data_IF_470943134780
#
_entry.id   IF_470943134780
#
_cell.length_a   1.000
_cell.length_b   1.000
_cell.length_c   1.000
_cell.angle_alpha   90.00
_cell.angle_beta   90.00
_cell.angle_gamma   90.00
#
_symmetry.space_group_name_H-M   'P 1'
#
loop_
_entity.id
_entity.type
_entity.pdbx_description
1 polymer ?
#
# COMPACT_ATOMS: atom_id res chain seq x y z
N UNK A 1 -10.03 -23.48 -91.43
CA UNK A 1 -9.88 -22.66 -90.16
C UNK A 1 -9.66 -23.79 -88.51
N UNK A 2 -11.06 -24.77 -88.66
CA UNK A 2 -10.74 -25.82 -87.51
C UNK A 2 -9.20 -26.16 -87.01
N UNK A 3 -8.36 -26.21 -87.85
CA UNK A 3 -7.50 -27.48 -87.54
C UNK A 3 -5.83 -26.13 -87.22
N UNK A 4 -6.40 -24.78 -87.68
CA UNK A 4 -5.32 -23.66 -87.42
C UNK A 4 -5.48 -23.37 -85.40
N UNK A 5 -6.73 -23.23 -85.31
CA UNK A 5 -6.98 -23.16 -83.68
C UNK A 5 -6.36 -24.29 -83.13
N UNK A 6 -7.03 -25.52 -83.53
CA UNK A 6 -6.45 -26.70 -82.98
C UNK A 6 -4.60 -26.49 -82.90
N UNK A 7 -4.50 -26.32 -83.69
CA UNK A 7 -2.52 -26.07 -83.71
C UNK A 7 -2.22 -24.82 -82.62
N UNK A 8 -3.15 -24.10 -83.21
CA UNK A 8 -2.51 -23.15 -82.00
C UNK A 8 -2.71 -23.31 -80.48
N UNK A 9 -3.86 -24.23 -80.56
CA UNK A 9 -4.03 -24.47 -78.84
C UNK A 9 -3.04 -25.38 -78.69
N UNK A 10 -2.55 -26.50 -79.00
CA UNK A 10 -1.43 -27.24 -78.93
C UNK A 10 -0.32 -26.54 -78.50
N UNK A 11 -0.22 -25.59 -79.09
CA UNK A 11 1.20 -24.53 -79.21
C UNK A 11 1.10 -23.84 -77.69
N UNK A 12 0.07 -23.26 -77.47
CA UNK A 12 -0.36 -22.15 -76.17
C UNK A 12 -0.29 -24.01 -74.49
N UNK A 13 -0.58 -24.95 -74.71
CA UNK A 13 -0.46 -25.98 -74.01
C UNK A 13 0.66 -26.35 -73.59
N UNK A 14 1.77 -26.50 -74.85
CA UNK A 14 2.65 -27.19 -74.68
C UNK A 14 3.83 -25.81 -74.00
N UNK A 15 3.79 -24.51 -74.16
CA UNK A 15 4.35 -23.53 -73.60
C UNK A 15 3.62 -23.09 -71.99
N UNK A 16 2.64 -23.77 -71.79
CA UNK A 16 2.16 -23.65 -70.59
C UNK A 16 2.65 -24.97 -69.58
N UNK A 17 2.27 -25.83 -70.04
CA UNK A 17 3.39 -27.40 -69.92
C UNK A 17 4.59 -27.18 -68.98
N UNK A 18 5.82 -26.59 -70.20
CA UNK A 18 7.04 -25.74 -70.25
C UNK A 18 6.87 -24.49 -68.42
N UNK A 19 6.19 -23.66 -68.73
CA UNK A 19 5.60 -22.60 -67.65
C UNK A 19 5.85 -23.36 -66.26
N UNK A 20 5.01 -24.47 -66.31
CA UNK A 20 4.49 -25.38 -65.26
C UNK A 20 5.90 -25.88 -64.77
N UNK A 21 6.30 -26.51 -65.80
CA UNK A 21 7.30 -27.70 -65.13
C UNK A 21 8.61 -26.62 -64.31
N UNK A 22 8.72 -25.29 -65.02
CA UNK A 22 10.04 -24.41 -64.60
C UNK A 22 9.33 -23.79 -63.20
N UNK A 23 8.18 -23.85 -62.97
CA UNK A 23 7.84 -23.00 -61.66
C UNK A 23 7.68 -24.65 -60.35
N UNK A 24 7.87 -25.73 -60.61
CA UNK A 24 7.71 -26.76 -59.88
C UNK A 24 8.96 -26.98 -59.49
N UNK A 25 10.25 -26.59 -60.82
CA UNK A 25 11.51 -26.71 -59.97
C UNK A 25 11.58 -25.43 -59.22
N UNK A 26 11.22 -24.70 -59.28
CA UNK A 26 11.35 -23.35 -58.33
C UNK A 26 10.87 -23.63 -57.15
N UNK A 27 9.65 -24.18 -56.56
CA UNK A 27 8.89 -24.23 -55.65
C UNK A 27 10.22 -25.88 -54.56
N UNK A 28 10.06 -26.78 -55.57
CA UNK A 28 11.28 -27.90 -54.89
C UNK A 28 12.30 -27.08 -54.43
N UNK A 29 13.15 -26.33 -54.96
CA UNK A 29 14.30 -26.09 -54.68
C UNK A 29 13.75 -24.52 -53.27
N UNK A 30 13.13 -23.95 -53.54
CA UNK A 30 12.59 -23.28 -52.06
C UNK A 30 12.00 -24.43 -50.97
N UNK A 31 11.20 -25.29 -51.53
CA UNK A 31 11.04 -26.37 -50.32
C UNK A 31 12.65 -26.49 -49.63
N UNK A 32 13.19 -27.20 -50.47
CA UNK A 32 14.69 -27.32 -49.54
C UNK A 32 15.43 -26.38 -48.92
N UNK A 33 15.37 -25.22 -49.38
CA UNK A 33 15.89 -24.13 -48.79
C UNK A 33 15.10 -24.05 -47.57
N UNK A 34 13.70 -24.24 -47.23
CA UNK A 34 12.88 -23.86 -45.65
C UNK A 34 13.75 -25.45 -45.03
N UNK A 35 13.65 -26.20 -45.64
CA UNK A 35 14.13 -27.72 -44.75
C UNK A 35 15.57 -27.25 -43.89
N UNK A 36 16.63 -27.08 -45.42
CA UNK A 36 17.42 -26.46 -44.81
C UNK A 36 17.46 -25.04 -43.69
N UNK A 37 17.12 -23.94 -43.79
CA UNK A 37 16.62 -23.02 -42.63
C UNK A 37 16.33 -23.69 -41.63
N UNK A 38 15.34 -24.09 -41.56
CA UNK A 38 14.36 -25.13 -40.26
C UNK A 38 15.59 -26.28 -39.31
N UNK A 39 16.75 -26.51 -39.80
CA UNK A 39 17.56 -27.08 -39.57
C UNK A 39 18.43 -26.13 -39.03
N UNK A 40 18.79 -25.20 -39.55
CA UNK A 40 19.82 -24.40 -38.68
C UNK A 40 19.08 -23.38 -37.38
N UNK A 41 17.31 -23.28 -37.61
CA UNK A 41 17.71 -22.30 -36.26
C UNK A 41 16.76 -23.18 -35.38
N UNK A 42 16.50 -24.93 -35.54
CA UNK A 42 16.28 -25.60 -34.66
C UNK A 42 17.72 -26.08 -33.95
N UNK A 43 18.85 -25.75 -34.84
CA UNK A 43 20.37 -26.12 -33.75
C UNK A 43 20.16 -25.11 -33.31
N UNK A 44 20.16 -23.96 -33.84
CA UNK A 44 20.36 -22.50 -32.76
C UNK A 44 19.67 -22.42 -31.81
N UNK A 45 18.14 -23.55 -31.63
CA UNK A 45 17.54 -22.85 -30.62
C UNK A 45 18.17 -24.13 -29.31
N UNK A 46 18.36 -25.23 -29.57
CA UNK A 46 19.17 -26.07 -29.03
C UNK A 46 20.22 -25.20 -28.21
N UNK A 47 21.40 -24.94 -29.19
CA UNK A 47 22.95 -24.28 -28.41
C UNK A 47 22.10 -23.19 -27.20
N UNK A 48 21.44 -21.94 -27.70
CA UNK A 48 20.66 -21.19 -26.38
C UNK A 48 20.49 -21.80 -25.89
N UNK A 49 19.65 -22.71 -25.81
CA UNK A 49 18.93 -23.27 -24.78
C UNK A 49 19.94 -24.11 -23.81
N UNK A 50 20.92 -24.76 -23.93
CA UNK A 50 21.64 -25.58 -23.25
C UNK A 50 22.76 -24.33 -22.66
N UNK A 51 22.99 -22.84 -23.47
CA UNK A 51 24.25 -21.98 -23.10
C UNK A 51 23.00 -21.46 -21.47
N UNK A 52 21.44 -21.15 -21.78
CA UNK A 52 20.62 -20.75 -20.58
C UNK A 52 20.96 -21.55 -19.72
N UNK A 53 20.96 -22.67 -19.80
CA UNK A 53 20.79 -24.14 -18.72
C UNK A 53 22.15 -23.93 -18.18
N UNK A 54 22.82 -23.85 -18.49
CA UNK A 54 24.51 -23.91 -18.00
C UNK A 54 24.49 -22.09 -17.17
N UNK A 55 24.28 -21.40 -17.88
CA UNK A 55 23.81 -20.10 -16.62
C UNK A 55 22.78 -20.39 -15.97
N UNK A 56 21.93 -20.55 -15.88
CA UNK A 56 20.76 -21.16 -14.52
C UNK A 56 21.60 -21.76 -13.70
N UNK A 57 22.47 -23.07 -13.86
CA UNK A 57 23.03 -23.87 -12.98
C UNK A 57 24.12 -22.94 -12.62
N UNK A 58 25.12 -22.51 -13.08
CA UNK A 58 25.86 -21.29 -12.55
C UNK A 58 25.12 -20.41 -11.68
N UNK A 59 24.47 -19.94 -12.18
CA UNK A 59 23.62 -18.83 -10.71
C UNK A 59 22.94 -19.38 -9.50
N UNK A 60 22.71 -20.97 -9.61
CA UNK A 60 21.72 -21.63 -8.88
C UNK A 60 23.14 -21.91 -7.70
N UNK A 61 24.33 -21.61 -8.02
CA UNK A 61 25.48 -22.47 -7.58
C UNK A 61 25.97 -20.88 -6.71
N UNK A 62 26.02 -20.22 -7.20
CA UNK A 62 26.02 -18.70 -6.82
C UNK A 62 25.49 -18.70 -5.87
N UNK A 63 23.91 -19.07 -5.76
CA UNK A 63 22.69 -18.61 -4.88
C UNK A 63 23.36 -19.36 -3.66
N UNK A 64 23.24 -20.46 -3.75
CA UNK A 64 23.91 -21.01 -2.92
C UNK A 64 25.41 -20.89 -1.87
N UNK A 65 26.38 -20.55 -2.27
CA UNK A 65 27.19 -19.63 -1.98
C UNK A 65 26.89 -18.74 -1.50
N UNK A 66 25.99 -17.62 -1.53
CA UNK A 66 25.78 -16.47 -1.49
C UNK A 66 24.51 -16.66 -0.19
N UNK A 67 23.79 -18.47 0.02
CA UNK A 67 22.83 -18.19 0.75
C UNK A 67 23.01 -18.87 1.99
N UNK A 68 24.30 -19.44 2.39
CA UNK A 68 24.94 -19.80 3.64
C UNK A 68 25.74 -18.81 4.46
N UNK A 69 25.53 -17.61 4.71
CA UNK A 69 25.77 -16.20 5.72
C UNK A 69 24.75 -16.10 6.55
N UNK A 70 24.37 -16.74 7.13
CA UNK A 70 23.48 -15.60 8.31
C UNK A 70 24.58 -14.49 8.23
N UNK A 71 24.10 -13.53 8.39
CA UNK A 71 24.58 -12.27 8.53
C UNK A 71 25.48 -11.69 9.87
N UNK A 72 26.65 -12.83 9.76
CA UNK A 72 28.10 -12.65 10.66
C UNK A 72 29.05 -11.85 9.82
N UNK A 73 28.40 -10.27 9.79
CA UNK A 73 29.47 -9.44 10.14
C UNK A 73 30.59 -9.80 10.40
N UNK A 74 31.80 -9.88 10.27
CA UNK A 74 32.69 -10.05 10.81
C UNK A 74 33.03 -8.61 11.73
N UNK A 75 32.48 -8.84 12.62
CA UNK A 75 32.44 -7.33 13.97
C UNK A 75 33.56 -6.44 13.83
N UNK A 76 33.74 -5.92 12.38
CA UNK A 76 34.94 -4.74 12.51
C UNK A 76 34.90 -4.43 13.68
N UNK A 77 36.24 -4.71 14.34
CA UNK A 77 35.90 -3.70 15.72
C UNK A 77 36.36 -1.87 15.27
N UNK A 78 36.46 -1.72 14.25
CA UNK A 78 36.62 -0.01 14.16
C UNK A 78 35.22 0.80 13.84
N UNK A 79 34.24 -0.04 13.14
CA UNK A 79 32.58 0.94 12.72
C UNK A 79 31.60 0.23 13.68
N UNK A 80 31.93 0.15 15.22
CA UNK A 80 31.11 0.09 16.44
C UNK A 80 30.32 1.89 16.23
N UNK A 81 29.56 1.78 14.70
CA UNK A 81 28.42 2.83 15.43
C UNK A 81 27.29 2.13 15.38
N UNK A 82 27.06 2.10 16.39
CA UNK A 82 25.70 1.60 17.37
C UNK A 82 24.84 1.62 16.30
N UNK A 83 24.44 0.07 15.22
CA UNK A 83 23.63 0.06 14.74
C UNK A 83 22.60 0.47 15.61
N UNK A 84 21.36 1.00 16.05
CA UNK A 84 20.30 1.39 16.70
C UNK A 84 19.43 0.40 17.06
N UNK A 85 19.72 -0.65 18.19
CA UNK A 85 18.40 -1.32 18.09
C UNK A 85 17.36 -0.81 18.10
N UNK A 86 16.66 -0.77 16.82
CA UNK A 86 15.42 -0.11 16.84
C UNK A 86 14.55 -0.66 17.80
N UNK A 87 14.16 -0.12 19.14
CA UNK A 87 13.18 -0.26 20.01
C UNK A 87 11.86 -0.82 19.28
N UNK A 88 11.25 -1.70 19.27
CA UNK A 88 10.19 -2.56 18.33
C UNK A 88 9.18 -1.39 18.73
N UNK A 89 8.94 -0.84 17.32
CA UNK A 89 7.67 0.22 17.31
C UNK A 89 6.25 -0.41 17.89
N UNK A 90 5.63 -0.33 18.71
CA UNK A 90 4.22 -0.86 19.02
C UNK A 90 3.28 0.36 18.59
N UNK A 91 2.09 -0.22 18.22
CA UNK A 91 0.90 0.87 17.52
C UNK A 91 -0.43 -0.30 18.24
N UNK A 92 -0.62 0.44 19.83
CA UNK A 92 -2.13 0.11 20.23
C UNK A 92 -3.09 0.66 19.96
N UNK A 93 -3.48 1.46 18.69
CA UNK A 93 -4.37 2.51 18.63
C UNK A 93 -4.49 3.65 19.21
N UNK A 94 -4.13 4.34 20.07
CA UNK A 94 -4.20 5.20 21.16
C UNK A 94 -3.15 6.40 20.64
N UNK A 95 -2.43 6.19 20.29
CA UNK A 95 -1.67 7.21 19.48
C UNK A 95 -1.83 7.16 17.96
N UNK A 96 -1.95 8.43 17.28
CA UNK A 96 -2.27 8.96 15.83
C UNK A 96 -1.65 8.49 15.31
N UNK A 97 -2.33 7.88 14.18
CA UNK A 97 -1.55 6.78 13.19
C UNK A 97 -0.68 7.38 12.51
N UNK A 98 -0.89 9.29 12.24
CA UNK A 98 -0.10 9.71 11.41
C UNK A 98 1.76 9.77 12.17
N UNK A 99 1.50 10.12 13.59
CA UNK A 99 2.64 10.03 14.19
C UNK A 99 3.12 8.81 14.52
N UNK A 100 2.58 7.94 14.30
CA UNK A 100 3.71 6.26 14.59
C UNK A 100 3.84 6.23 12.98
N UNK A 101 3.28 7.02 11.88
CA UNK A 101 3.39 6.52 10.46
C UNK A 101 4.85 7.05 10.55
N UNK A 102 4.72 8.55 10.69
CA UNK A 102 5.91 8.79 10.53
C UNK A 102 7.28 8.70 11.07
N UNK A 103 7.31 8.42 12.67
CA UNK A 103 8.04 7.29 13.10
C UNK A 103 9.16 6.54 12.19
N UNK A 104 7.78 5.35 12.04
CA UNK A 104 7.61 4.05 11.30
C UNK A 104 8.86 3.72 9.96
N UNK A 105 8.25 5.41 9.14
CA UNK A 105 8.71 6.25 7.69
C UNK A 105 10.20 6.14 8.04
N UNK A 106 10.49 6.80 8.89
CA UNK A 106 12.31 7.25 9.51
C UNK A 106 12.96 6.16 9.83
N UNK A 107 12.03 5.24 10.80
CA UNK A 107 12.95 4.09 11.12
C UNK A 107 13.55 2.73 9.92
N UNK A 108 12.40 2.82 8.62
CA UNK A 108 12.57 2.01 7.97
C UNK A 108 13.10 2.36 6.81
N UNK A 109 13.27 4.10 6.51
CA UNK A 109 14.49 4.47 5.60
C UNK A 109 16.03 4.29 6.63
N UNK A 110 15.88 4.44 7.22
CA UNK A 110 17.01 4.17 8.53
C UNK A 110 17.65 3.02 7.61
N UNK A 111 16.64 1.89 7.99
CA UNK A 111 17.13 0.38 7.88
C UNK A 111 17.25 0.03 6.63
N UNK A 112 16.76 1.06 5.49
CA UNK A 112 16.63 -0.08 4.17
C UNK A 112 15.71 -0.89 4.20
N UNK A 113 14.48 -0.57 4.78
CA UNK A 113 13.13 -1.65 4.30
C UNK A 113 12.82 -1.65 2.88
N UNK A 114 12.45 -2.96 2.34
CA UNK A 114 11.74 -3.20 0.96
C UNK A 114 10.02 -2.92 1.72
N UNK A 115 9.23 -2.72 1.00
CA UNK A 115 8.18 -2.33 1.08
C UNK A 115 7.44 -4.15 1.61
N UNK A 116 8.00 -5.00 1.57
CA UNK A 116 7.65 -6.31 2.28
C UNK A 116 7.98 -6.57 3.51
N UNK A 117 9.42 -6.21 4.05
CA UNK A 117 9.54 -6.24 5.14
C UNK A 117 8.93 -5.12 5.70
N UNK A 118 8.80 -3.86 5.40
CA UNK A 118 7.55 -2.72 6.49
C UNK A 118 6.31 -3.39 6.21
N UNK A 119 5.48 -4.00 5.61
CA UNK A 119 4.56 -4.80 5.81
C UNK A 119 4.32 -5.56 7.33
N UNK A 120 5.53 -6.82 6.76
CA UNK A 120 5.70 -7.93 8.02
C UNK A 120 6.19 -6.45 9.12
N UNK A 121 6.90 -5.82 9.26
CA UNK A 121 7.32 -4.92 10.29
C UNK A 121 6.24 -4.33 11.14
N UNK A 122 5.31 -3.86 10.09
CA UNK A 122 3.98 -2.96 10.73
C UNK A 122 3.00 -3.77 11.38
N UNK A 123 2.61 -5.26 10.66
CA UNK A 123 1.64 -6.34 11.04
C UNK A 123 2.42 -6.71 12.80
N UNK A 124 3.96 -6.60 13.01
CA UNK A 124 4.51 -7.38 13.45
C UNK A 124 4.40 -6.03 14.93
N UNK A 125 4.18 -4.70 14.71
CA UNK A 125 4.09 -3.29 15.94
C UNK A 125 2.45 -3.75 16.44
N UNK A 126 1.65 -4.18 15.73
CA UNK A 126 0.43 -4.00 16.31
C UNK A 126 0.47 -4.70 17.28
N UNK A 127 -0.82 -3.86 18.34
CA UNK A 127 -1.49 -4.53 19.97
C UNK A 127 -2.97 -4.06 20.15
N UNK A 128 -3.48 -4.73 21.00
CA UNK A 128 -4.99 -3.80 21.27
C UNK A 128 -5.53 -3.69 20.47
N UNK A 129 -5.90 -2.80 20.11
CA UNK A 129 -7.20 -2.71 18.87
C UNK A 129 -6.56 -2.27 17.29
N UNK A 130 -5.40 -1.90 17.90
CA UNK A 130 -4.96 -2.40 16.42
C UNK A 130 -4.31 -3.25 15.84
N UNK A 131 -4.37 -4.37 16.51
CA UNK A 131 -4.29 -5.81 16.06
C UNK A 131 -5.90 -5.94 15.94
N UNK A 132 -7.05 -5.53 16.27
CA UNK A 132 -8.03 -6.01 15.57
C UNK A 132 -8.46 -6.08 14.24
N UNK A 133 -7.61 -4.93 13.17
CA UNK A 133 -7.18 -4.33 12.18
C UNK A 133 -7.44 -5.97 11.19
N UNK A 134 -6.10 -7.04 11.81
CA UNK A 134 -5.66 -8.01 11.16
C UNK A 134 -6.88 -9.15 10.90
N UNK A 135 -7.92 -8.57 11.34
CA UNK A 135 -9.46 -9.67 11.13
C UNK A 135 -10.18 -9.45 10.26
N UNK A 136 -9.86 -8.21 9.34
CA UNK A 136 -10.55 -7.65 8.15
C UNK A 136 -9.93 -7.80 7.18
N UNK A 137 -8.50 -8.15 7.16
CA UNK A 137 -7.11 -8.22 6.00
C UNK A 137 -7.18 -9.83 5.92
N UNK A 138 -7.24 -9.82 4.73
CA UNK A 138 -6.81 -11.93 4.08
C UNK A 138 -5.48 -12.11 4.30
N UNK A 139 -5.40 -13.00 5.07
CA UNK A 139 -3.66 -13.43 4.92
C UNK A 139 -2.84 -13.28 4.11
N UNK A 140 -2.95 -13.61 3.09
CA UNK A 140 -2.20 -13.59 1.73
C UNK A 140 -1.97 -11.97 1.48
N UNK A 141 -2.52 -10.98 1.93
CA UNK A 141 -2.53 -9.63 1.94
C UNK A 141 -2.05 -8.71 3.05
N UNK A 142 -1.33 -9.70 4.24
CA UNK A 142 -0.44 -8.97 5.19
C UNK A 142 1.14 -9.00 4.53
N UNK A 143 1.43 -9.12 3.01
CA UNK A 143 2.52 -8.68 2.67
C UNK A 143 2.60 -7.13 1.87
N UNK A 144 1.33 -6.62 1.99
CA UNK A 144 1.18 -5.66 1.06
C UNK A 144 0.75 -4.70 1.80
N UNK A 145 1.87 -3.60 1.58
CA UNK A 145 2.28 -1.90 2.65
C UNK A 145 0.60 -1.27 2.21
N UNK A 146 0.41 -1.41 0.96
CA UNK A 146 -0.82 -0.11 1.51
C UNK A 146 -1.97 -0.86 1.33
N UNK A 147 -2.32 -1.57 1.18
CA UNK A 147 -3.57 -2.28 2.00
C UNK A 147 -3.90 -2.56 3.30
N UNK A 148 -2.73 -2.77 4.10
CA UNK A 148 -2.61 -2.41 5.59
C UNK A 148 -2.75 -0.95 5.96
N UNK A 149 -1.86 -0.11 5.35
CA UNK A 149 -1.97 1.39 5.89
C UNK A 149 -3.26 2.13 5.53
N UNK A 150 -4.01 1.76 4.42
CA UNK A 150 -5.34 1.76 4.21
C UNK A 150 -6.43 1.79 5.38
N UNK A 151 -6.81 0.48 5.64
CA UNK A 151 -7.26 0.48 6.53
C UNK A 151 -6.82 0.94 7.66
N UNK A 152 -5.92 1.40 8.05
CA UNK A 152 -5.78 1.74 9.52
C UNK A 152 -5.76 3.53 9.51
N UNK A 153 -5.71 3.74 8.16
CA UNK A 153 -5.63 5.05 8.20
C UNK A 153 -7.76 5.03 7.87
N UNK A 154 -8.32 4.25 7.81
CA UNK A 154 -9.36 4.29 7.51
C UNK A 154 -10.15 4.23 9.32
N UNK A 155 -9.21 3.46 9.87
CA UNK A 155 -9.74 3.53 11.61
C UNK A 155 -9.13 4.15 12.62
N UNK A 156 -8.01 4.73 12.62
CA UNK A 156 -7.36 5.21 12.97
C UNK A 156 -6.63 6.78 12.52
N UNK A 157 -7.41 7.29 11.26
CA UNK A 157 -6.95 7.90 10.67
C UNK A 157 -7.49 9.60 11.31
N UNK A 158 -7.16 10.59 11.46
CA UNK A 158 -7.00 11.45 11.97
C UNK A 158 -8.72 12.20 12.25
N UNK A 159 -9.42 11.45 11.08
CA UNK A 159 -10.86 12.01 11.01
C UNK A 159 -11.83 11.62 12.11
N UNK A 160 -11.41 10.23 12.31
CA UNK A 160 -12.33 9.59 13.71
C UNK A 160 -11.58 9.82 14.99
N UNK A 161 -10.22 10.56 15.20
CA UNK A 161 -9.95 10.93 15.98
C UNK A 161 -10.27 12.42 16.98
N UNK A 162 -10.96 13.07 15.13
CA UNK A 162 -11.69 14.15 15.36
C UNK A 162 -12.81 14.24 16.16
N UNK A 163 -13.35 13.75 15.63
CA UNK A 163 -14.71 12.82 16.36
C UNK A 163 -14.70 12.33 17.70
N UNK A 164 -13.69 12.10 17.93
CA UNK A 164 -13.10 11.23 19.15
C UNK A 164 -13.58 13.01 20.73
N UNK A 165 -12.25 13.44 19.70
CA UNK A 165 -12.44 14.80 20.81
C UNK A 165 -13.29 16.29 20.80
N UNK A 166 -14.37 16.01 19.33
CA UNK A 166 -15.76 16.19 19.68
C UNK A 166 -16.63 15.85 20.36
N UNK A 167 -16.57 15.12 20.89
CA UNK A 167 -17.29 14.40 21.99
C UNK A 167 -16.87 14.31 23.29
N UNK A 168 -15.68 14.19 23.33
CA UNK A 168 -15.00 14.41 24.55
C UNK A 168 -14.97 16.09 24.65
N UNK A 169 -14.82 17.15 23.92
CA UNK A 169 -15.01 18.70 24.52
C UNK A 169 -16.46 18.86 24.78
N UNK A 170 -17.47 18.02 24.54
CA UNK A 170 -19.09 18.36 24.54
C UNK A 170 -19.40 17.67 25.93
N UNK A 171 -18.39 16.70 26.47
CA UNK A 171 -19.01 15.99 27.87
C UNK A 171 -17.83 16.53 28.53
N UNK A 172 -16.66 17.51 28.12
CA UNK A 172 -15.88 17.98 29.25
C UNK A 172 -16.22 18.98 30.64
N UNK A 173 -16.54 18.92 31.47
CA UNK A 173 -16.83 19.84 32.56
C UNK A 173 -15.23 19.76 33.59
N UNK A 174 -15.22 20.22 34.39
CA UNK A 174 -14.58 20.97 35.67
C UNK A 174 -14.70 19.85 36.30
N UNK A 175 -14.36 19.16 36.86
CA UNK A 175 -14.08 18.43 37.92
C UNK A 175 -13.69 18.47 39.54
N UNK A 176 -13.84 18.07 40.54
CA UNK A 176 -13.53 18.31 41.81
C UNK A 176 -12.68 18.67 42.10
N UNK A 177 -11.73 20.05 42.95
CA UNK A 177 -10.45 19.71 42.84
C UNK A 177 -9.90 20.17 41.63
N UNK A 178 -10.01 20.25 40.51
CA UNK A 178 -9.71 21.00 39.52
C UNK A 178 -9.35 22.47 39.08
N UNK A 179 -8.17 23.01 39.11
CA UNK A 179 -7.69 24.22 38.53
C UNK A 179 -8.53 24.80 37.38
N UNK A 180 -8.57 25.56 37.08
CA UNK A 180 -9.29 26.47 36.12
C UNK A 180 -7.99 26.63 35.03
N UNK A 181 -7.23 26.76 35.64
CA UNK A 181 -5.83 27.04 34.36
C UNK A 181 -5.84 25.63 33.45
N UNK A 182 -6.11 24.03 34.59
CA UNK A 182 -5.96 22.98 34.00
C UNK A 182 -6.95 22.90 33.10
N UNK A 183 -8.00 23.21 33.49
CA UNK A 183 -9.34 22.79 32.42
C UNK A 183 -9.38 23.87 31.52
N UNK A 184 -8.91 25.05 31.16
CA UNK A 184 -8.73 25.73 30.28
C UNK A 184 -7.71 24.95 29.13
N UNK A 185 -6.54 24.93 30.04
CA UNK A 185 -5.65 24.41 28.68
C UNK A 185 -6.38 22.97 28.21
N UNK A 186 -6.87 22.56 28.89
CA UNK A 186 -7.53 20.96 28.25
C UNK A 186 -8.42 21.40 27.40
N UNK A 187 -8.98 22.00 27.63
CA UNK A 187 -10.40 22.55 26.64
C UNK A 187 -9.79 23.12 25.37
N UNK A 188 -8.63 24.24 25.65
CA UNK A 188 -8.08 24.98 24.47
C UNK A 188 -7.55 23.64 23.24
N UNK A 189 -6.69 21.98 23.92
CA UNK A 189 -6.02 21.46 23.34
C UNK A 189 -6.94 20.50 23.09
N UNK A 190 -8.38 20.43 23.67
CA UNK A 190 -9.64 19.67 22.94
C UNK A 190 -9.80 20.48 21.59
N UNK A 191 -10.03 21.42 21.93
CA UNK A 191 -10.44 22.41 20.57
C UNK A 191 -9.63 22.34 19.48
N UNK A 192 -8.12 22.37 19.64
CA UNK A 192 -6.91 22.42 18.57
C UNK A 192 -7.23 20.97 17.72
N UNK A 193 -7.56 20.25 18.50
CA UNK A 193 -7.67 18.62 18.50
C UNK A 193 -8.47 18.09 17.27
N UNK A 194 -10.01 18.67 18.13
CA UNK A 194 -11.50 18.61 17.41
C UNK A 194 -11.83 19.25 16.15
N UNK A 195 -11.15 20.16 16.03
CA UNK A 195 -11.20 21.50 14.79
C UNK A 195 -9.71 21.32 14.24
N UNK A 196 -8.87 20.55 13.87
CA UNK A 196 -7.88 20.89 13.23
C UNK A 196 -7.45 21.40 11.51
N UNK A 197 -8.94 21.04 11.08
CA UNK A 197 -8.96 20.92 9.87
C UNK A 197 -9.70 22.62 9.61
N UNK A 198 -10.69 23.11 10.74
CA UNK A 198 -10.93 24.27 10.85
C UNK A 198 -9.90 25.52 10.70
N UNK A 199 -9.99 26.85 9.94
CA UNK A 199 -8.84 28.32 10.13
C UNK A 199 -9.47 28.52 11.44
N UNK A 200 -8.18 29.17 11.90
CA UNK A 200 -8.54 29.22 13.41
C UNK A 200 -8.93 30.32 14.06
N UNK A 201 -9.61 31.55 12.98
CA UNK A 201 -10.71 32.55 12.89
C UNK A 201 -12.40 31.94 13.29
N UNK A 202 -12.62 31.06 12.44
CA UNK A 202 -13.78 30.48 13.03
C UNK A 202 -13.71 29.12 13.80
N UNK A 203 -12.24 28.60 14.07
CA UNK A 203 -12.96 27.58 15.60
C UNK A 203 -12.84 28.59 16.91
N UNK A 204 -12.70 30.02 16.89
CA UNK A 204 -12.50 30.50 18.24
C UNK A 204 -13.90 31.18 18.75
N UNK A 205 -14.56 31.91 17.76
CA UNK A 205 -15.61 32.18 17.70
C UNK A 205 -17.05 31.74 18.57
N UNK A 206 -17.49 30.68 17.55
CA UNK A 206 -18.70 30.15 18.10
C UNK A 206 -18.57 28.70 18.98
N UNK A 207 -17.03 28.54 18.99
CA UNK A 207 -17.32 27.01 19.97
C UNK A 207 -16.77 27.57 21.56
N UNK A 208 -16.11 28.45 21.92
CA UNK A 208 -16.05 29.02 23.20
C UNK A 208 -17.54 29.87 23.56
N UNK A 209 -17.94 30.08 22.52
CA UNK A 209 -19.54 31.23 22.91
C UNK A 209 -20.67 29.92 23.48
N UNK A 210 -20.11 28.29 22.79
CA UNK A 210 -21.38 27.70 23.17
C UNK A 210 -20.57 27.23 24.32
N UNK A 211 -19.67 26.96 24.44
CA UNK A 211 -18.80 26.69 25.88
C UNK A 211 -19.06 27.21 26.65
N UNK A 212 -18.73 28.73 27.09
CA UNK A 212 -19.33 29.37 27.74
C UNK A 212 -20.88 29.22 28.42
N UNK A 213 -21.79 29.18 27.23
CA UNK A 213 -23.13 29.12 27.41
C UNK A 213 -23.76 27.67 28.20
N UNK A 214 -22.62 27.05 28.56
CA UNK A 214 -23.23 25.47 28.88
C UNK A 214 -22.26 25.53 30.20
N UNK A 215 -21.01 25.87 30.20
CA UNK A 215 -20.71 26.32 31.58
C UNK A 215 -21.89 27.47 32.36
N UNK A 216 -22.16 27.94 32.10
CA UNK A 216 -23.38 28.72 32.70
C UNK A 216 -24.79 28.32 32.60
N UNK A 217 -24.71 27.55 31.95
CA UNK A 217 -26.39 26.73 32.22
C UNK A 217 -26.10 25.60 33.08
N UNK A 218 -24.97 24.93 33.59
CA UNK A 218 -24.55 24.02 34.64
C UNK A 218 -24.66 24.12 35.84
N UNK A 219 -23.96 25.63 36.09
CA UNK A 219 -23.68 26.34 37.26
C UNK A 219 -25.35 26.94 37.72
N UNK A 220 -26.44 26.87 36.85
CA UNK A 220 -27.69 27.08 36.95
C UNK A 220 -28.27 26.04 37.38
N UNK A 221 -28.01 24.67 37.18
CA UNK A 221 -28.93 22.90 37.60
C UNK A 221 -28.22 23.01 38.77
N UNK A 222 -27.08 23.64 39.30
CA UNK A 222 -26.41 22.83 40.66
C UNK A 222 -27.03 23.68 41.66
N UNK A 223 -27.26 25.48 41.12
CA UNK A 223 -28.32 25.86 41.89
C UNK A 223 -29.81 26.08 42.35
N UNK A 224 -30.15 25.31 41.44
CA UNK A 224 -31.77 25.60 41.78
C UNK A 224 -32.42 23.77 41.94
N UNK A 225 -31.53 23.26 43.27
CA UNK A 225 -31.83 22.13 43.35
C UNK A 225 -32.89 22.93 44.99
N UNK A 226 -33.41 23.04 44.85
CA UNK A 226 -34.35 23.41 45.99
C UNK A 226 -35.80 24.67 45.48
N UNK A 227 -36.77 24.79 44.93
CA UNK A 227 -38.15 24.98 45.39
C UNK A 227 -38.99 24.47 44.49
N UNK A 228 -40.00 24.03 44.43
CA UNK A 228 -40.71 23.48 43.83
C UNK A 228 -41.77 24.50 43.27
N UNK A 229 -42.44 24.64 41.89
CA UNK A 229 -44.07 24.79 41.69
C UNK A 229 -44.24 24.26 40.79
N UNK A 230 -45.31 23.11 40.23
CA UNK A 230 -45.97 23.37 38.77
C UNK A 230 -46.59 24.49 38.43
N UNK A 231 -46.14 24.81 37.07
CA UNK A 231 -47.51 25.15 36.29
C UNK A 231 -47.52 24.46 34.87
N UNK A 232 -48.21 23.69 34.73
CA UNK A 232 -48.42 23.29 33.07
C UNK A 232 -49.19 24.16 32.27
N UNK A 233 -49.72 23.84 30.76
CA UNK A 233 -50.00 24.26 29.62
C UNK A 233 -48.97 24.60 28.64
N UNK A 234 -48.88 24.67 27.59
CA UNK A 234 -50.26 23.49 26.69
C UNK A 234 -49.39 23.58 25.26
N UNK A 235 -49.41 22.62 24.26
CA UNK A 235 -49.46 22.62 22.39
C UNK A 235 -48.38 23.00 22.48
#
# INVERSE_FOLDING_TARGET
MRAHVENQAEGIKDYVDVCIGKIEEEVQGVKLKIEEVEGEVNMKIEEVKSEVQEKMSVLERRLKDLGIRPNNFPANPEFIYSRPTVKHLIFDGVKSWTVFKTQFDVVSSTNGWTDFVKARQLVASFRGSAAEVLQGIPADKFTDLMTIEKVLESRFGDSHLTQFYRSELKTRRQKSGENLQVLAADVERLMSLAYAECPLDVRESPVLRRWHQRQRNASFNEGNGLYGSEIGLGI
#
